data_IF_840447997992
#
_entry.id   IF_840447997992
#
_cell.length_a   1.000
_cell.length_b   1.000
_cell.length_c   1.000
_cell.angle_alpha   90.00
_cell.angle_beta   90.00
_cell.angle_gamma   90.00
#
_symmetry.space_group_name_H-M   'P 1'
#
loop_
_entity.id
_entity.type
_entity.pdbx_description
1 polymer ?
#
# COMPACT_ATOMS: atom_id res chain seq x y z
N UNK A 1 27.02 8.60 -12.66
CA UNK A 1 25.89 8.72 -12.35
C UNK A 1 25.44 9.64 -11.21
N UNK A 2 24.86 10.68 -11.53
CA UNK A 2 24.11 11.41 -10.08
C UNK A 2 23.44 10.29 -9.04
N UNK A 3 23.94 10.17 -8.07
CA UNK A 3 23.24 9.50 -6.93
C UNK A 3 22.10 10.09 -6.36
N UNK A 4 21.16 9.25 -6.98
CA UNK A 4 19.49 10.04 -6.35
C UNK A 4 19.13 9.89 -5.12
N UNK A 5 18.86 10.80 -4.60
CA UNK A 5 18.27 11.72 -3.77
C UNK A 5 17.14 12.37 -3.29
N UNK A 6 16.70 10.91 -2.33
CA UNK A 6 15.37 10.57 -1.62
C UNK A 6 15.21 12.08 -1.27
N UNK A 7 15.69 12.59 -0.26
CA UNK A 7 15.48 13.66 0.75
C UNK A 7 14.79 15.16 -0.18
N UNK A 8 15.99 14.97 -1.14
CA UNK A 8 16.14 16.58 -2.02
C UNK A 8 14.86 16.15 -3.07
N UNK A 9 14.21 14.93 -3.41
CA UNK A 9 13.35 15.13 -4.05
C UNK A 9 11.99 14.98 -3.75
N UNK A 10 11.80 15.01 -2.31
CA UNK A 10 11.05 15.26 -1.51
C UNK A 10 10.09 16.48 -1.09
N UNK A 11 12.12 16.91 -0.54
CA UNK A 11 12.29 18.43 -0.55
C UNK A 11 11.14 19.41 -2.08
N UNK A 12 11.87 19.02 -3.01
CA UNK A 12 11.30 19.97 -4.17
C UNK A 12 9.65 19.79 -4.43
N UNK A 13 9.59 18.49 -4.48
CA UNK A 13 8.41 18.06 -4.63
C UNK A 13 7.40 18.49 -3.42
N UNK A 14 7.56 18.32 -2.31
CA UNK A 14 6.90 18.85 -1.53
C UNK A 14 6.65 20.37 -0.81
N UNK A 15 7.83 21.39 -1.93
CA UNK A 15 8.57 22.53 -1.49
C UNK A 15 8.55 22.87 -0.02
N UNK A 16 8.83 21.87 0.33
CA UNK A 16 9.57 22.05 2.37
C UNK A 16 11.02 21.61 2.30
N UNK A 17 11.63 22.12 3.44
CA UNK A 17 13.18 22.15 3.45
C UNK A 17 13.26 20.38 3.47
N UNK A 18 14.45 19.89 3.45
CA UNK A 18 15.00 18.64 3.58
C UNK A 18 14.84 18.21 4.97
N UNK A 19 15.39 19.14 6.06
CA UNK A 19 15.10 19.09 7.64
C UNK A 19 13.89 18.55 7.62
N UNK A 20 12.75 19.31 7.38
CA UNK A 20 11.39 18.75 7.28
C UNK A 20 11.32 17.75 6.75
N UNK A 21 11.42 17.08 5.48
CA UNK A 21 11.69 15.64 4.97
C UNK A 21 12.05 14.70 5.98
N UNK A 22 13.32 15.16 6.24
CA UNK A 22 13.72 13.74 7.71
C UNK A 22 12.90 14.13 8.42
N UNK A 23 12.66 15.37 9.57
CA UNK A 23 11.56 14.98 10.79
C UNK A 23 10.88 14.18 10.71
N UNK A 24 9.77 14.49 9.09
CA UNK A 24 8.31 13.68 8.71
C UNK A 24 9.05 12.06 8.51
N UNK A 25 9.96 11.81 7.94
CA UNK A 25 10.32 10.56 7.41
C UNK A 25 10.51 9.61 8.93
N UNK A 26 11.47 10.06 9.52
CA UNK A 26 11.74 9.68 10.80
C UNK A 26 10.58 9.23 11.68
N UNK A 27 9.34 10.17 11.52
CA UNK A 27 8.43 9.80 12.55
C UNK A 27 7.13 9.43 11.47
N UNK A 28 7.50 8.60 10.66
CA UNK A 28 6.41 8.09 9.69
C UNK A 28 5.75 6.71 10.22
N UNK A 29 7.10 6.08 10.96
CA UNK A 29 6.64 4.85 11.38
C UNK A 29 5.87 5.00 12.71
N UNK A 30 5.67 6.06 13.49
CA UNK A 30 4.80 6.29 14.66
C UNK A 30 3.77 6.79 14.60
N UNK A 31 3.76 7.50 13.43
CA UNK A 31 2.18 8.11 12.91
C UNK A 31 1.12 7.64 12.94
N UNK A 32 1.00 6.62 13.29
CA UNK A 32 -0.22 5.78 13.12
C UNK A 32 -1.34 6.00 14.59
N UNK A 33 -2.68 6.25 14.39
CA UNK A 33 -3.37 6.05 14.56
C UNK A 33 -4.23 4.59 14.96
N UNK A 34 -4.16 4.17 16.10
CA UNK A 34 -4.52 2.73 16.10
C UNK A 34 -6.09 2.22 16.69
N UNK A 35 -7.03 1.93 16.16
CA UNK A 35 -8.26 1.42 16.49
C UNK A 35 -8.96 -0.13 15.81
N UNK A 36 -9.61 -0.93 16.74
CA UNK A 36 -10.37 -1.84 16.21
C UNK A 36 -11.81 -1.58 15.70
N UNK A 37 -12.00 -2.08 14.61
CA UNK A 37 -13.53 -2.66 14.59
C UNK A 37 -14.02 -3.55 14.59
N UNK A 38 -15.69 -3.75 14.14
CA UNK A 38 -15.88 -5.09 14.62
C UNK A 38 -15.86 -6.12 13.04
N UNK A 39 -15.65 -7.15 13.03
CA UNK A 39 -15.87 -8.12 11.98
C UNK A 39 -17.33 -8.03 12.06
N UNK A 40 -17.71 -8.84 10.31
CA UNK A 40 -18.84 -9.28 10.25
C UNK A 40 -19.18 -11.04 10.66
N UNK A 41 -18.14 -11.30 10.78
CA UNK A 41 -17.61 -12.77 10.79
C UNK A 41 -17.68 -12.68 12.88
N UNK A 42 -17.86 -12.19 13.29
CA UNK A 42 -17.59 -11.88 15.20
C UNK A 42 -16.53 -11.77 15.18
N UNK A 43 -15.81 -11.01 16.44
CA UNK A 43 -14.29 -10.44 16.60
C UNK A 43 -13.82 -9.06 16.39
N UNK A 44 -12.68 -8.54 16.38
CA UNK A 44 -12.48 -7.61 16.32
C UNK A 44 -10.93 -7.46 15.15
N UNK A 45 -11.10 -6.02 14.56
CA UNK A 45 -9.99 -6.07 13.60
C UNK A 45 -9.22 -4.66 14.03
N UNK A 46 -8.02 -5.01 14.55
CA UNK A 46 -6.73 -3.86 14.60
C UNK A 46 -6.54 -3.05 13.18
N UNK A 47 -6.85 -1.64 13.16
CA UNK A 47 -6.47 -0.72 12.21
C UNK A 47 -6.00 0.24 12.66
N UNK A 48 -4.48 0.36 11.44
CA UNK A 48 -3.48 1.27 11.24
C UNK A 48 -3.64 2.25 10.71
N UNK A 49 -3.96 3.46 10.98
CA UNK A 49 -4.50 4.49 9.91
C UNK A 49 -3.05 5.42 10.16
N UNK A 50 -2.55 5.63 8.79
CA UNK A 50 -1.35 6.68 8.93
C UNK A 50 -1.93 8.04 8.76
N UNK A 51 -1.41 8.95 9.48
CA UNK A 51 -1.10 10.18 9.75
C UNK A 51 -1.56 11.11 8.54
N UNK A 52 -1.86 11.90 7.99
CA UNK A 52 -2.22 12.91 6.85
C UNK A 52 -0.98 12.95 5.97
N UNK A 53 0.31 13.82 6.66
CA UNK A 53 1.57 13.81 6.46
C UNK A 53 2.13 12.54 5.86
N UNK A 54 1.94 11.14 6.66
CA UNK A 54 2.40 10.21 6.31
C UNK A 54 1.95 9.44 5.11
N UNK A 55 0.25 10.07 4.53
CA UNK A 55 -0.58 9.21 3.93
C UNK A 55 0.31 9.63 2.49
N UNK A 56 0.42 11.26 2.36
CA UNK A 56 0.04 12.21 1.42
C UNK A 56 2.05 11.62 0.81
N UNK A 57 3.13 10.84 1.57
CA UNK A 57 4.28 10.34 1.33
C UNK A 57 4.08 9.21 0.75
N UNK A 58 3.07 8.32 1.59
CA UNK A 58 2.54 6.74 0.61
C UNK A 58 2.13 7.32 -0.27
N UNK A 59 1.45 7.83 -1.08
CA UNK A 59 0.74 7.85 -2.01
C UNK A 59 1.98 8.80 -3.32
N UNK A 60 2.63 9.47 -2.75
CA UNK A 60 3.68 10.05 -3.78
C UNK A 60 4.76 8.68 -4.38
N UNK A 61 5.17 7.97 -3.01
CA UNK A 61 5.45 6.69 -3.55
C UNK A 61 4.94 5.93 -4.60
N UNK A 62 3.86 5.33 -3.87
CA UNK A 62 2.82 4.61 -5.05
C UNK A 62 3.10 5.12 -6.37
N UNK A 63 2.60 6.60 -6.96
CA UNK A 63 2.43 7.36 -7.87
C UNK A 63 3.55 6.71 -8.89
N UNK A 64 5.01 7.91 -7.99
CA UNK A 64 5.96 7.90 -8.57
C UNK A 64 7.16 6.34 -9.04
N UNK A 65 7.07 5.72 -7.52
CA UNK A 65 8.40 4.08 -8.39
C UNK A 65 6.83 3.79 -8.17
N UNK A 66 6.12 3.07 -7.34
CA UNK A 66 5.96 1.83 -7.21
C UNK A 66 5.00 1.49 -8.73
N UNK A 67 4.05 2.73 -8.90
CA UNK A 67 3.30 2.12 -10.28
C UNK A 67 4.40 1.77 -11.70
N UNK A 68 5.76 1.61 -11.61
CA UNK A 68 6.31 1.63 -12.16
C UNK A 68 6.77 -0.30 -12.59
N UNK A 69 6.53 -0.55 -11.20
CA UNK A 69 7.34 -1.94 -10.90
C UNK A 69 6.13 -2.51 -11.80
N UNK A 70 6.99 -3.93 -12.57
CA UNK A 70 5.95 -5.16 -13.27
C UNK A 70 5.23 -5.29 -11.75
N UNK A 71 3.98 -6.00 -12.56
CA UNK A 71 2.56 -6.77 -12.25
C UNK A 71 3.01 -7.99 -12.69
N UNK A 72 2.89 -9.10 -11.93
CA UNK A 72 2.35 -10.32 -12.57
C UNK A 72 0.75 -10.79 -12.98
N UNK A 73 1.08 -11.05 -13.82
CA UNK A 73 -0.27 -11.28 -14.32
C UNK A 73 -1.67 -12.23 -14.32
N UNK A 74 -1.12 -12.93 -13.09
CA UNK A 74 -2.42 -13.59 -12.26
C UNK A 74 -2.24 -12.56 -10.94
N UNK A 75 -1.74 -11.34 -10.65
CA UNK A 75 -2.37 -10.35 -9.71
C UNK A 75 -3.46 -9.32 -10.40
N UNK A 76 -4.90 -10.00 -9.93
CA UNK A 76 -6.14 -9.83 -10.06
C UNK A 76 -6.65 -8.33 -9.34
N UNK A 77 -5.81 -7.50 -8.52
CA UNK A 77 -6.00 -6.82 -7.84
C UNK A 77 -4.56 -5.71 -7.11
N UNK A 78 -5.17 -5.07 -6.62
CA UNK A 78 -4.05 -3.66 -6.64
C UNK A 78 -3.49 -3.17 -7.66
N UNK A 79 -4.22 -3.05 -8.83
CA UNK A 79 -3.29 -2.71 -10.37
C UNK A 79 -3.99 -2.13 -10.82
N UNK A 80 -3.79 -1.16 -11.94
CA UNK A 80 -4.98 -0.45 -12.45
C UNK A 80 -5.39 -1.14 -13.61
N UNK A 81 -6.83 -0.66 -13.58
CA UNK A 81 -7.68 -1.68 -14.55
C UNK A 81 -8.27 -2.64 -13.85
N UNK A 82 -7.82 -3.15 -12.72
CA UNK A 82 -8.03 -4.09 -12.15
C UNK A 82 -9.69 -4.40 -11.54
N UNK A 83 -10.73 -5.38 -11.51
CA UNK A 83 -11.78 -5.06 -10.96
C UNK A 83 -11.89 -6.44 -10.73
N UNK A 84 -13.12 -6.62 -9.72
CA UNK A 84 -13.71 -8.18 -9.38
C UNK A 84 -14.06 -8.87 -10.60
N UNK A 85 -15.02 -7.70 -11.17
CA UNK A 85 -15.40 -8.99 -12.58
C UNK A 85 -14.58 -9.51 -13.54
N UNK A 86 -12.90 -8.57 -13.58
CA UNK A 86 -11.79 -9.33 -14.43
C UNK A 86 -11.57 -10.44 -13.81
N UNK A 87 -11.43 -10.18 -12.76
CA UNK A 87 -11.16 -11.81 -11.79
C UNK A 87 -11.99 -12.71 -11.87
N UNK A 88 -13.07 -12.45 -12.09
CA UNK A 88 -14.33 -13.64 -11.90
C UNK A 88 -14.53 -14.37 -13.37
N UNK A 89 -13.99 -13.40 -14.80
CA UNK A 89 -14.11 -14.00 -16.02
C UNK A 89 -13.00 -15.22 -16.33
N UNK A 90 -12.09 -14.97 -15.41
CA UNK A 90 -10.91 -15.86 -15.31
C UNK A 90 -11.08 -17.10 -15.21
N UNK A 91 -12.17 -17.35 -13.83
CA UNK A 91 -12.64 -18.49 -13.49
C UNK A 91 -13.92 -19.20 -14.37
N UNK A 92 -14.72 -18.45 -15.26
CA UNK A 92 -15.65 -18.83 -16.32
C UNK A 92 -15.01 -20.34 -16.81
N UNK A 93 -15.54 -21.37 -17.11
CA UNK A 93 -16.09 -22.41 -17.82
C UNK A 93 -15.24 -23.14 -16.38
N UNK A 94 -14.55 -23.00 -15.29
CA UNK A 94 -13.75 -24.01 -14.50
C UNK A 94 -15.32 -24.82 -14.23
N UNK A 95 -14.33 -26.37 -14.26
CA UNK A 95 -15.38 -27.79 -13.47
C UNK A 95 -15.38 -27.80 -12.10
N UNK A 96 -14.14 -27.27 -11.76
CA UNK A 96 -13.97 -26.59 -9.65
C UNK A 96 -13.17 -25.33 -9.61
N UNK A 97 -13.45 -25.04 -8.29
CA UNK A 97 -12.52 -23.91 -8.15
C UNK A 97 -11.84 -24.35 -6.56
N UNK A 98 -10.73 -24.07 -6.18
CA UNK A 98 -10.05 -23.73 -4.71
C UNK A 98 -9.46 -22.32 -4.36
N UNK A 99 -10.20 -21.84 -3.44
CA UNK A 99 -9.51 -21.18 -2.51
C UNK A 99 -9.11 -20.88 -1.22
N UNK A 100 -7.29 -20.38 -0.99
CA UNK A 100 -6.81 -20.41 -0.31
C UNK A 100 -6.28 -19.01 -0.12
N UNK A 101 -6.33 -18.81 1.42
CA UNK A 101 -5.66 -17.86 2.11
C UNK A 101 -5.20 -18.18 3.40
N UNK A 102 -4.04 -16.99 3.10
CA UNK A 102 -2.72 -16.79 4.24
C UNK A 102 -3.87 -16.27 5.29
N UNK A 103 -3.46 -17.24 6.75
CA UNK A 103 -3.74 -16.90 7.84
C UNK A 103 -2.95 -15.71 8.49
N UNK A 104 -3.03 -14.01 8.64
CA UNK A 104 -2.26 -13.21 9.38
C UNK A 104 -0.58 -12.59 8.09
N UNK A 105 -1.09 -13.41 7.03
CA UNK A 105 0.02 -12.83 5.84
C UNK A 105 1.00 -12.00 6.34
N UNK A 106 0.53 -10.43 5.97
CA UNK A 106 1.71 -9.69 6.33
C UNK A 106 2.04 -9.60 7.76
N UNK A 107 1.40 -10.08 8.54
CA UNK A 107 2.03 -9.89 10.04
C UNK A 107 2.92 -11.11 10.48
N UNK A 108 2.89 -12.25 9.60
CA UNK A 108 3.96 -13.42 9.51
C UNK A 108 5.33 -13.29 8.62
N UNK A 109 5.54 -12.22 7.61
CA UNK A 109 6.32 -11.79 7.00
C UNK A 109 7.43 -11.10 7.90
#
# INVERSE_FOLDING_TARGET
>A
MSEYNFRKHLSDEFMISEHEVVRLLVRAPYAYKRYTIPKKSGGVRPIAQPAKETKIIQNFMMNFWFSKLPVHECAAAYKHGASIKNNAERHVGCSFISKFDFVNFFGSI
#
